data_IF_129549073207
#
_entry.id   IF_129549073207
#
_cell.length_a   1.000
_cell.length_b   1.000
_cell.length_c   1.000
_cell.angle_alpha   90.00
_cell.angle_beta   90.00
_cell.angle_gamma   90.00
#
_symmetry.space_group_name_H-M   'P 1'
#
loop_
_entity.id
_entity.type
_entity.pdbx_description
1 polymer ?
#
# COMPACT_ATOMS: atom_id res chain seq x y z
N UNK A 1 6.55 -0.84 15.18
CA UNK A 1 4.83 -1.26 15.01
C UNK A 1 4.95 -1.97 15.79
N UNK A 2 3.47 -1.96 16.15
CA UNK A 2 3.04 -3.61 16.96
C UNK A 2 2.62 -4.25 16.47
N UNK A 3 2.80 -5.77 15.89
CA UNK A 3 1.37 -6.60 15.27
C UNK A 3 1.53 -7.99 15.90
N UNK A 4 0.52 -8.48 15.21
CA UNK A 4 0.00 -10.09 15.70
C UNK A 4 0.77 -11.04 16.33
N UNK A 5 2.06 -10.68 15.20
CA UNK A 5 3.20 -11.58 15.54
C UNK A 5 4.57 -11.38 16.41
N UNK A 6 4.55 -9.67 16.94
CA UNK A 6 5.37 -9.13 18.03
C UNK A 6 5.80 -7.73 17.44
N UNK A 7 6.49 -6.62 18.27
CA UNK A 7 6.56 -5.69 17.74
C UNK A 7 8.15 -5.88 16.72
N UNK A 8 7.99 -5.19 15.99
CA UNK A 8 8.49 -4.68 14.49
C UNK A 8 9.37 -3.41 14.79
N UNK A 9 10.69 -3.34 14.70
CA UNK A 9 11.64 -2.02 14.59
C UNK A 9 11.41 -1.94 12.94
N UNK A 10 11.48 -0.71 12.60
CA UNK A 10 11.57 0.06 11.25
C UNK A 10 11.85 1.69 11.56
N UNK A 11 11.71 2.27 10.22
CA UNK A 11 11.64 3.85 10.35
C UNK A 11 10.07 3.86 9.53
N UNK A 12 9.92 5.45 9.94
CA UNK A 12 9.11 6.28 9.07
C UNK A 12 9.39 7.02 7.77
N UNK A 13 8.87 6.59 6.43
CA UNK A 13 9.41 7.76 5.51
C UNK A 13 8.14 8.01 4.68
N UNK A 14 8.27 9.00 4.54
CA UNK A 14 7.24 10.42 3.23
C UNK A 14 8.11 9.42 2.41
N UNK A 15 7.46 8.73 1.31
CA UNK A 15 7.99 7.95 -0.22
C UNK A 15 6.53 8.06 -1.37
N UNK A 16 7.28 8.15 -2.64
CA UNK A 16 6.09 8.38 -3.54
C UNK A 16 6.49 6.53 -3.64
N UNK A 17 5.23 5.91 -4.02
CA UNK A 17 5.15 4.52 -4.43
C UNK A 17 4.67 4.37 -5.71
N UNK A 18 5.17 3.69 -6.93
CA UNK A 18 3.85 3.28 -7.99
C UNK A 18 3.58 1.98 -7.95
N UNK A 19 2.15 2.13 -7.94
CA UNK A 19 1.29 0.50 -7.94
C UNK A 19 1.15 0.26 -9.20
N UNK A 20 1.83 -0.47 -10.13
CA UNK A 20 2.39 -0.90 -11.04
C UNK A 20 0.67 -1.57 -11.58
N UNK A 21 0.50 -1.13 -12.69
CA UNK A 21 -0.51 -2.06 -13.28
C UNK A 21 -0.14 -2.76 -14.53
N UNK A 22 -0.80 -4.09 -14.64
CA UNK A 22 -0.93 -5.32 -14.97
C UNK A 22 -1.92 -5.09 -16.45
N UNK A 23 -2.70 -4.57 -16.27
CA UNK A 23 -3.53 -4.05 -17.28
C UNK A 23 -3.97 -2.47 -17.30
N UNK A 24 -4.29 -1.18 -17.72
CA UNK A 24 -4.41 -0.22 -17.62
C UNK A 24 -3.10 0.81 -17.28
N UNK A 25 -3.59 1.85 -16.80
CA UNK A 25 -2.33 2.80 -16.24
C UNK A 25 -2.23 2.60 -14.55
N UNK A 26 -0.25 2.97 -14.56
CA UNK A 26 0.18 3.14 -13.12
C UNK A 26 -0.31 3.84 -12.87
N UNK A 27 -0.47 3.61 -11.42
CA UNK A 27 -0.85 4.85 -10.27
C UNK A 27 0.19 5.35 -9.13
N UNK A 28 0.50 6.61 -9.24
CA UNK A 28 2.06 6.72 -8.26
C UNK A 28 1.14 7.47 -7.17
N UNK A 29 1.31 7.01 -5.76
CA UNK A 29 0.72 7.21 -4.45
C UNK A 29 2.14 7.93 -3.75
N UNK A 30 1.67 9.47 -3.46
CA UNK A 30 2.89 9.70 -2.14
C UNK A 30 2.15 9.52 -0.66
N UNK A 31 2.72 8.75 0.09
CA UNK A 31 2.06 8.61 1.23
C UNK A 31 3.77 8.66 2.26
N UNK A 32 3.24 7.78 3.82
CA UNK A 32 3.97 7.89 4.85
C UNK A 32 3.76 6.20 4.80
N UNK A 33 5.05 5.60 4.93
CA UNK A 33 5.07 4.48 4.74
C UNK A 33 6.43 3.73 6.53
N UNK A 34 5.56 2.76 6.80
CA UNK A 34 6.63 2.18 7.99
C UNK A 34 7.65 1.15 6.84
N UNK A 35 8.55 1.50 7.24
CA UNK A 35 9.38 0.57 6.69
C UNK A 35 10.43 -0.36 8.02
N UNK A 36 9.89 -1.59 7.78
CA UNK A 36 10.70 -2.52 8.65
C UNK A 36 12.10 -3.20 8.34
N UNK A 37 13.19 -3.20 9.76
CA UNK A 37 14.23 -3.41 9.26
C UNK A 37 14.35 -4.94 8.77
N UNK A 38 12.84 -5.52 9.28
CA UNK A 38 12.82 -7.30 8.68
C UNK A 38 11.54 -8.42 8.94
N UNK A 39 11.32 -7.86 7.41
CA UNK A 39 9.69 -8.22 7.30
C UNK A 39 10.04 -8.96 5.79
N UNK A 40 8.68 -9.88 6.02
CA UNK A 40 8.62 -10.50 4.76
C UNK A 40 7.35 -10.37 3.54
N UNK A 41 7.45 -9.65 2.85
CA UNK A 41 5.91 -9.31 1.74
C UNK A 41 5.97 -7.99 2.32
N UNK A 42 4.73 -7.17 1.64
CA UNK A 42 4.30 -5.66 1.76
C UNK A 42 3.23 -5.59 2.40
N UNK A 43 3.05 -4.73 3.21
CA UNK A 43 1.51 -4.03 3.47
C UNK A 43 1.43 -3.26 3.25
N UNK A 44 0.07 -2.85 2.70
CA UNK A 44 -0.47 -1.44 2.27
C UNK A 44 -1.29 -1.15 3.37
N UNK A 45 -1.38 -0.09 4.64
CA UNK A 45 -1.80 0.21 5.03
C UNK A 45 -3.09 1.11 4.71
N UNK A 46 -4.40 1.23 5.50
CA UNK A 46 -5.54 1.81 4.84
C UNK A 46 -5.30 3.50 4.94
N UNK A 47 -4.80 3.54 6.02
CA UNK A 47 -4.44 5.24 6.84
C UNK A 47 -2.60 5.54 5.79
N UNK A 48 -3.06 6.90 5.49
CA UNK A 48 -1.80 6.80 5.01
C UNK A 48 -1.65 6.77 3.25
N UNK A 49 -1.99 5.76 3.04
CA UNK A 49 -1.88 5.09 1.27
C UNK A 49 -3.18 4.99 0.78
N UNK A 50 -4.42 4.11 1.30
CA UNK A 50 -5.35 3.74 0.69
C UNK A 50 -6.68 4.26 0.24
N UNK A 51 -6.30 5.06 1.28
CA UNK A 51 -7.59 6.01 1.76
C UNK A 51 -7.34 7.03 0.80
N UNK A 52 -5.89 7.60 -0.06
CA UNK A 52 -6.04 8.27 -0.99
C UNK A 52 -6.20 8.22 -2.49
N UNK A 53 -6.66 6.92 -2.36
CA UNK A 53 -6.62 6.12 -3.45
C UNK A 53 -8.46 5.58 -4.09
N UNK A 54 -8.83 5.29 -4.93
CA UNK A 54 -9.96 4.04 -4.86
C UNK A 54 -9.01 2.99 -5.20
N UNK A 55 -9.79 1.70 -4.62
CA UNK A 55 -9.39 0.68 -4.85
C UNK A 55 -11.07 -0.74 -4.82
N UNK A 56 -10.81 -1.50 -5.35
CA UNK A 56 -11.36 -2.88 -4.82
C UNK A 56 -10.72 -4.40 -4.89
N UNK A 57 -11.17 -4.99 -4.27
CA UNK A 57 -10.47 -6.45 -4.17
C UNK A 57 -11.37 -7.49 -4.92
N UNK A 58 -11.09 -8.39 -5.68
CA UNK A 58 -12.01 -9.36 -5.94
C UNK A 58 -10.72 -10.42 -5.79
N UNK A 59 -11.50 -11.09 -4.75
CA UNK A 59 -10.82 -12.59 -4.07
C UNK A 59 -11.30 -13.82 -5.00
N UNK A 60 -12.22 -13.76 -5.72
CA UNK A 60 -12.40 -14.99 -6.51
C UNK A 60 -11.18 -15.22 -7.31
N UNK A 61 -10.72 -13.57 -8.08
CA UNK A 61 -10.14 -13.83 -9.20
C UNK A 61 -8.45 -13.39 -9.03
N UNK A 62 -8.21 -12.59 -6.99
CA UNK A 62 -6.82 -12.77 -6.62
C UNK A 62 -6.65 -11.37 -7.51
N UNK A 63 -7.47 -10.25 -7.33
CA UNK A 63 -7.27 -8.98 -8.31
C UNK A 63 -7.22 -7.89 -7.74
N UNK A 64 -6.60 -7.13 -7.25
CA UNK A 64 -6.52 -5.69 -7.05
C UNK A 64 -6.65 -4.56 -7.82
N UNK A 65 -8.19 -4.34 -7.96
CA UNK A 65 -7.94 -2.71 -8.76
C UNK A 65 -7.71 -1.65 -7.89
N UNK A 66 -7.47 -0.53 -8.74
CA UNK A 66 -7.42 0.81 -8.05
C UNK A 66 -7.00 1.59 -9.35
N UNK A 67 -7.43 2.91 -8.70
CA UNK A 67 -7.58 3.96 -9.65
C UNK A 67 -7.37 5.42 -8.80
N UNK A 68 -6.90 6.47 -9.69
CA UNK A 68 -6.91 7.64 -8.95
C UNK A 68 -8.02 8.13 -8.32
N UNK A 69 -7.48 9.46 -7.22
CA UNK A 69 -9.25 9.43 -6.01
C UNK A 69 -9.37 11.18 -7.42
N UNK A 70 -10.21 10.83 -7.55
CA UNK A 70 -10.93 12.07 -7.87
C UNK A 70 -11.45 12.84 -7.27
N UNK A 71 -10.67 14.41 -6.63
CA UNK A 71 -11.46 15.69 -6.40
C UNK A 71 -12.31 16.04 -7.53
#
# INVERSE_FOLDING_TARGET
MSTRIGSIRGTIHRIQITLLANEGESLDVDSTFFVPEKWRGNIIGYMGCLQRIRFAVDPSKNTFHFGKWSQ
#
